data_IF_178949991127
#
_entry.id   IF_178949991127
#
_cell.length_a   1.000
_cell.length_b   1.000
_cell.length_c   1.000
_cell.angle_alpha   90.00
_cell.angle_beta   90.00
_cell.angle_gamma   90.00
#
_symmetry.space_group_name_H-M   'P 1'
#
loop_
_entity.id
_entity.type
_entity.pdbx_description
1 polymer ?
#
# COMPACT_ATOMS: atom_id res chain seq x y z
N UNK A 1 -1.14 -0.80 -9.19
CA UNK A 1 0.35 -0.38 -9.67
C UNK A 1 0.52 0.77 -9.86
N UNK A 2 0.36 1.70 -8.73
CA UNK A 2 0.65 3.33 -9.14
C UNK A 2 0.64 3.38 -8.13
N UNK A 3 2.11 3.69 -7.63
CA UNK A 3 2.84 4.50 -6.15
C UNK A 3 3.00 5.76 -5.80
N UNK A 4 2.96 6.43 -4.82
CA UNK A 4 3.32 7.47 -4.62
C UNK A 4 4.28 8.41 -5.04
N UNK A 5 3.49 9.76 -5.28
CA UNK A 5 4.52 10.19 -6.31
C UNK A 5 6.08 10.14 -6.30
N UNK A 6 6.73 10.11 -7.61
CA UNK A 6 7.99 9.79 -7.64
C UNK A 6 8.65 11.21 -7.63
N UNK A 7 8.51 11.79 -6.78
CA UNK A 7 9.58 13.01 -6.29
C UNK A 7 10.80 12.90 -6.55
N UNK A 8 11.68 13.10 -6.92
CA UNK A 8 13.46 12.91 -7.63
C UNK A 8 14.21 13.17 -6.22
N UNK A 9 15.24 11.79 -5.98
CA UNK A 9 16.10 11.80 -5.56
C UNK A 9 17.22 13.28 -5.58
N UNK A 10 16.91 13.55 -5.24
CA UNK A 10 17.82 15.57 -4.89
C UNK A 10 19.62 14.47 -5.09
N UNK A 11 19.68 13.55 -5.91
CA UNK A 11 21.03 13.44 -6.66
C UNK A 11 21.57 14.65 -6.93
N UNK A 12 22.24 15.65 -6.75
CA UNK A 12 23.17 16.24 -7.81
C UNK A 12 23.54 16.05 -8.83
N UNK A 13 23.17 16.90 -9.68
CA UNK A 13 23.28 16.85 -10.94
C UNK A 13 24.27 16.08 -11.97
N UNK A 14 23.96 14.90 -11.71
CA UNK A 14 25.23 14.21 -12.52
C UNK A 14 25.55 14.43 -13.73
N UNK A 15 26.88 14.31 -14.17
CA UNK A 15 27.53 14.36 -15.44
C UNK A 15 27.21 13.36 -16.38
N UNK A 16 25.87 12.39 -16.03
CA UNK A 16 25.44 10.81 -17.21
C UNK A 16 25.04 11.56 -18.71
N UNK A 17 25.56 10.49 -19.64
CA UNK A 17 25.06 10.34 -20.45
C UNK A 17 23.64 10.41 -20.74
N UNK A 18 23.07 11.42 -21.94
CA UNK A 18 21.82 10.59 -22.22
C UNK A 18 21.72 9.42 -23.14
N UNK A 19 20.55 8.65 -22.78
CA UNK A 19 20.26 7.52 -22.93
C UNK A 19 20.40 7.65 -25.05
N UNK A 20 20.97 6.52 -25.32
CA UNK A 20 20.90 6.64 -27.28
C UNK A 20 19.65 6.19 -27.30
N UNK A 21 19.14 6.72 -28.82
CA UNK A 21 18.15 6.32 -29.58
C UNK A 21 17.67 4.49 -29.50
N UNK A 22 18.74 3.90 -29.62
CA UNK A 22 18.63 2.66 -29.65
C UNK A 22 17.90 2.24 -28.62
N UNK A 23 18.59 2.70 -27.56
CA UNK A 23 17.60 2.32 -25.88
C UNK A 23 16.43 3.06 -25.73
N UNK A 24 16.06 4.16 -26.65
CA UNK A 24 14.74 4.71 -26.57
C UNK A 24 13.67 4.17 -27.47
N UNK A 25 14.19 3.68 -28.57
CA UNK A 25 13.56 2.69 -29.43
C UNK A 25 13.04 1.22 -29.29
N UNK A 26 14.25 0.32 -28.23
CA UNK A 26 13.95 -0.58 -27.56
C UNK A 26 12.75 -0.47 -26.36
N UNK A 27 12.93 0.37 -26.03
CA UNK A 27 11.89 1.30 -24.64
C UNK A 27 10.50 1.57 -25.29
N UNK A 28 10.72 2.38 -26.60
CA UNK A 28 9.09 2.71 -27.30
C UNK A 28 8.48 1.29 -27.98
N UNK A 29 9.43 0.19 -28.33
CA UNK A 29 8.62 -0.96 -28.74
C UNK A 29 8.29 -2.01 -27.72
N UNK A 30 8.64 -1.70 -26.44
CA UNK A 30 8.17 -2.77 -25.75
C UNK A 30 7.34 -2.24 -24.73
N UNK A 31 6.88 -1.00 -24.83
CA UNK A 31 5.84 -0.05 -23.49
C UNK A 31 4.98 0.86 -24.28
N UNK A 32 5.13 0.78 -25.78
CA UNK A 32 3.63 1.53 -26.53
C UNK A 32 3.24 1.21 -27.53
N UNK A 33 5.06 0.75 -28.52
CA UNK A 33 4.34 0.15 -30.04
C UNK A 33 3.87 -1.09 -30.31
N UNK A 34 3.87 -2.02 -28.97
CA UNK A 34 3.12 -3.19 -29.58
C UNK A 34 1.84 -3.86 -28.59
N UNK A 35 1.44 -1.98 -27.96
CA UNK A 35 0.53 -2.55 -26.72
C UNK A 35 -0.93 -2.80 -27.01
N UNK A 36 -2.36 -3.12 -26.87
CA UNK A 36 -3.43 -3.07 -27.58
C UNK A 36 -4.05 -1.68 -27.77
N UNK A 37 -4.83 -1.57 -28.71
CA UNK A 37 -5.15 -0.19 -29.10
C UNK A 37 -5.63 0.39 -28.11
N UNK A 38 -6.84 -0.34 -27.25
CA UNK A 38 -7.36 0.82 -26.42
C UNK A 38 -6.13 1.33 -25.22
N UNK A 39 -5.12 0.81 -25.23
CA UNK A 39 -3.85 1.11 -24.33
C UNK A 39 -3.43 2.50 -24.94
N UNK A 40 -4.11 3.16 -26.43
CA UNK A 40 -3.37 4.29 -26.82
C UNK A 40 -4.64 5.19 -26.84
N UNK A 41 -5.48 4.77 -26.55
CA UNK A 41 -7.02 5.39 -26.73
C UNK A 41 -6.67 6.85 -25.90
N UNK A 42 -6.26 7.28 -24.80
CA UNK A 42 -5.85 8.27 -23.87
C UNK A 42 -4.75 8.63 -23.62
N UNK A 43 -4.20 9.64 -23.47
CA UNK A 43 -2.90 10.10 -23.10
C UNK A 43 -2.66 9.71 -21.62
N UNK A 44 -3.92 9.57 -20.67
CA UNK A 44 -3.57 8.83 -19.33
C UNK A 44 -3.02 7.96 -19.27
N UNK A 45 -3.38 6.79 -20.00
CA UNK A 45 -2.79 5.60 -20.42
C UNK A 45 -1.74 5.10 -20.99
N UNK A 46 -1.53 6.05 -21.96
CA UNK A 46 -0.06 6.44 -22.97
C UNK A 46 0.99 6.94 -21.58
N UNK A 47 1.05 7.84 -20.44
CA UNK A 47 1.55 7.84 -19.80
C UNK A 47 1.95 7.08 -18.18
N UNK A 48 0.67 6.50 -18.09
CA UNK A 48 0.77 5.12 -17.16
C UNK A 48 2.17 4.18 -17.99
N UNK A 49 1.85 4.19 -19.34
CA UNK A 49 2.97 2.89 -19.84
C UNK A 49 4.79 3.74 -19.96
N UNK A 50 4.68 5.01 -20.16
CA UNK A 50 5.47 5.58 -20.37
C UNK A 50 5.91 5.65 -18.80
N UNK A 51 5.44 5.64 -17.98
CA UNK A 51 5.73 5.51 -16.17
C UNK A 51 6.27 4.06 -16.18
N UNK A 52 5.53 3.02 -16.75
CA UNK A 52 6.67 1.52 -16.55
C UNK A 52 7.90 1.66 -17.52
N UNK A 53 7.88 2.09 -18.53
CA UNK A 53 9.10 2.08 -19.47
C UNK A 53 10.28 3.04 -18.51
N UNK A 54 9.88 4.38 -17.59
CA UNK A 54 10.83 5.51 -16.86
C UNK A 54 11.62 3.90 -15.90
N UNK A 55 10.45 3.18 -14.79
CA UNK A 55 10.74 2.48 -13.93
C UNK A 55 11.78 1.30 -14.21
N UNK A 56 12.05 0.44 -15.97
CA UNK A 56 12.31 0.09 -15.92
C UNK A 56 13.55 0.40 -16.60
N UNK A 57 13.90 1.86 -17.28
CA UNK A 57 14.73 3.02 -17.56
C UNK A 57 16.01 2.64 -16.06
N UNK A 58 14.74 3.20 -15.08
CA UNK A 58 16.18 3.86 -13.76
C UNK A 58 16.50 2.39 -13.11
N UNK A 59 15.67 1.46 -12.88
CA UNK A 59 16.17 -0.09 -12.48
C UNK A 59 16.40 -1.09 -12.81
N UNK A 60 16.86 -1.06 -14.50
CA UNK A 60 17.47 -1.24 -14.96
C UNK A 60 18.00 -1.44 -16.05
N UNK A 61 18.03 -0.02 -16.57
CA UNK A 61 19.05 0.35 -17.29
C UNK A 61 20.41 1.28 -17.04
N UNK A 62 20.13 2.15 -16.38
CA UNK A 62 20.75 3.19 -15.72
C UNK A 62 21.53 2.15 -14.03
N UNK A 63 20.73 1.26 -13.64
CA UNK A 63 21.68 0.16 -12.90
C UNK A 63 22.65 -0.12 -12.98
N UNK A 64 22.43 -1.03 -14.67
CA UNK A 64 23.74 -1.84 -15.12
C UNK A 64 24.54 -0.90 -15.78
N UNK A 65 24.16 0.35 -16.40
CA UNK A 65 24.99 1.19 -16.99
C UNK A 65 24.92 2.69 -15.74
N UNK A 66 25.94 2.75 -15.19
CA UNK A 66 26.04 4.12 -14.47
C UNK A 66 26.09 5.37 -14.69
N UNK A 67 27.21 5.54 -16.16
CA UNK A 67 27.18 6.25 -17.23
C UNK A 67 25.91 6.90 -17.91
N UNK A 68 24.89 6.17 -17.34
CA UNK A 68 23.38 7.09 -17.92
C UNK A 68 22.48 8.20 -16.95
N UNK A 69 22.25 8.74 -17.60
CA UNK A 69 21.61 10.08 -16.86
C UNK A 69 20.67 9.65 -15.97
N UNK A 70 20.54 9.70 -14.65
CA UNK A 70 19.31 9.25 -14.35
C UNK A 70 17.96 10.41 -14.30
N UNK A 71 16.99 10.28 -15.23
CA UNK A 71 15.96 11.39 -15.32
C UNK A 71 14.74 11.58 -14.47
N UNK A 72 14.08 12.53 -14.48
CA UNK A 72 12.92 12.77 -13.86
C UNK A 72 11.84 12.43 -15.18
N UNK A 73 10.94 11.66 -14.44
CA UNK A 73 9.69 11.14 -15.17
C UNK A 73 9.51 12.46 -16.01
N UNK A 74 9.37 13.84 -15.92
CA UNK A 74 8.86 14.65 -17.03
C UNK A 74 9.90 14.84 -17.86
N UNK A 75 11.16 15.00 -17.71
CA UNK A 75 12.34 14.48 -18.51
C UNK A 75 12.45 13.24 -19.47
N UNK A 76 12.01 12.14 -18.86
CA UNK A 76 12.14 11.05 -19.39
C UNK A 76 10.69 11.01 -20.49
N UNK A 77 9.33 11.73 -20.20
CA UNK A 77 8.30 11.63 -21.05
C UNK A 77 8.75 12.46 -22.43
N UNK A 78 9.13 13.62 -21.69
CA UNK A 78 9.56 14.76 -22.75
C UNK A 78 10.35 14.05 -24.13
N UNK A 79 11.51 13.16 -23.44
CA UNK A 79 12.59 12.47 -24.23
C UNK A 79 12.05 11.26 -24.98
N UNK A 80 11.08 10.71 -24.75
CA UNK A 80 10.14 9.69 -25.63
C UNK A 80 9.44 9.98 -26.26
N UNK A 81 8.59 11.39 -26.14
CA UNK A 81 7.48 12.59 -26.86
C UNK A 81 8.52 12.76 -28.14
N UNK A 82 10.22 12.90 -28.28
CA UNK A 82 10.64 13.31 -29.07
C UNK A 82 11.47 12.08 -29.77
N UNK A 83 11.51 10.66 -29.10
CA UNK A 83 12.05 9.49 -30.22
C UNK A 83 10.79 8.99 -30.85
N UNK A 84 9.94 9.13 -30.12
CA UNK A 84 8.37 7.90 -31.02
C UNK A 84 7.81 9.01 -32.12
N UNK A 85 7.84 8.51 -32.97
CA UNK A 85 7.08 9.17 -34.46
C UNK A 85 5.51 9.01 -33.59
N UNK A 86 4.82 8.64 -33.02
CA UNK A 86 3.27 8.64 -32.77
C UNK A 86 3.50 9.40 -31.98
N UNK A 87 4.21 9.84 -30.72
CA UNK A 87 4.05 10.68 -29.90
C UNK A 87 4.16 12.38 -30.23
N UNK A 88 5.53 12.43 -31.51
CA UNK A 88 6.35 13.94 -31.83
C UNK A 88 4.76 14.92 -32.10
N UNK A 89 3.88 14.59 -32.84
CA UNK A 89 3.33 15.61 -32.65
C UNK A 89 1.96 16.49 -31.45
N UNK A 90 2.35 15.51 -30.21
CA UNK A 90 2.23 15.92 -28.93
C UNK A 90 3.01 16.24 -28.57
N UNK A 91 4.10 17.25 -28.52
CA UNK A 91 5.15 17.77 -27.77
C UNK A 91 4.77 19.02 -27.84
N UNK A 92 3.98 19.65 -28.41
CA UNK A 92 3.64 21.28 -27.87
C UNK A 92 2.51 21.23 -27.39
N UNK A 93 1.70 20.13 -27.05
CA UNK A 93 0.95 20.38 -25.98
C UNK A 93 1.30 19.34 -24.29
N UNK A 94 2.45 18.87 -24.44
CA UNK A 94 3.33 17.85 -23.72
C UNK A 94 3.21 18.64 -21.85
N UNK A 95 3.31 19.57 -21.58
CA UNK A 95 2.85 20.22 -20.33
C UNK A 95 1.36 20.03 -19.86
N UNK A 96 0.47 20.44 -21.10
CA UNK A 96 -1.06 20.22 -20.55
C UNK A 96 -1.32 18.94 -19.80
N UNK A 97 -1.20 18.06 -21.32
CA UNK A 97 -0.88 16.13 -21.19
C UNK A 97 -0.34 16.14 -19.54
N UNK A 98 0.77 16.44 -19.51
CA UNK A 98 1.24 16.08 -18.33
C UNK A 98 0.95 15.97 -16.95
N UNK A 99 0.10 17.61 -16.98
CA UNK A 99 -0.70 17.84 -16.03
C UNK A 99 -1.64 17.44 -15.62
N UNK A 100 -3.13 17.21 -16.81
CA UNK A 100 -4.35 16.54 -16.67
C UNK A 100 -3.49 15.13 -16.24
N UNK A 101 -2.63 14.33 -16.93
CA UNK A 101 -2.02 13.07 -16.53
C UNK A 101 -1.88 13.36 -14.91
N UNK A 102 -1.31 13.88 -13.66
CA UNK A 102 -1.46 14.10 -12.59
C UNK A 102 -2.44 14.45 -11.97
N UNK A 103 -3.49 15.28 -12.68
CA UNK A 103 -4.67 15.70 -12.38
C UNK A 103 -5.14 13.98 -12.26
N UNK A 104 -5.52 13.25 -12.89
CA UNK A 104 -6.28 12.24 -13.44
C UNK A 104 -5.75 11.24 -11.95
N UNK A 105 -3.96 10.90 -12.59
CA UNK A 105 -3.65 10.11 -11.26
C UNK A 105 -4.13 9.88 -9.33
N UNK A 106 -3.91 11.54 -9.39
CA UNK A 106 -4.26 12.04 -8.04
C UNK A 106 -5.57 11.27 -7.63
N UNK A 107 -6.58 11.55 -8.66
CA UNK A 107 -7.79 10.67 -8.53
C UNK A 107 -8.26 9.11 -8.25
N UNK A 108 -7.31 8.48 -8.98
CA UNK A 108 -7.45 6.93 -8.57
C UNK A 108 -7.43 6.58 -8.01
N UNK A 109 -8.48 5.77 -7.54
CA UNK A 109 -8.43 5.03 -5.77
C UNK A 109 -7.28 4.34 -5.57
N UNK A 110 -7.22 4.21 -4.25
CA UNK A 110 -6.27 3.40 -3.33
C UNK A 110 -6.98 2.43 -2.74
N UNK A 111 -6.87 1.01 -2.73
CA UNK A 111 -6.80 0.15 -2.24
C UNK A 111 -5.52 -0.95 -1.45
N UNK A 112 -5.70 -1.07 -0.41
CA UNK A 112 -4.53 -2.04 0.49
C UNK A 112 -5.11 -2.37 1.77
N UNK A 113 -4.13 -2.41 3.21
CA UNK A 113 -4.50 -3.51 3.89
C UNK A 113 -3.62 -2.40 5.51
N UNK A 114 -4.91 -2.80 6.49
CA UNK A 114 -4.37 -2.89 7.61
C UNK A 114 -4.26 -4.41 8.29
N UNK A 115 -3.10 -4.85 8.86
CA UNK A 115 -2.85 -5.88 8.84
C UNK A 115 -1.81 -5.83 10.64
N UNK A 116 -2.79 -6.76 10.79
CA UNK A 116 -2.90 -6.78 13.04
C UNK A 116 -1.98 -8.06 12.61
N UNK A 117 -1.09 -7.95 14.19
CA UNK A 117 -0.79 -8.80 14.79
C UNK A 117 -1.60 -9.89 15.19
N UNK A 118 -1.44 -11.05 16.12
CA UNK A 118 -2.41 -12.14 16.51
C UNK A 118 -3.16 -11.15 18.05
N UNK A 119 -2.59 -9.95 18.55
CA UNK A 119 -2.86 -9.15 19.62
C UNK A 119 -3.61 -8.44 19.33
N UNK A 120 -3.75 -7.72 17.70
CA UNK A 120 -4.39 -6.52 17.53
C UNK A 120 -3.92 -5.35 18.06
N UNK A 121 -2.66 -5.18 18.86
CA UNK A 121 -1.82 -3.89 19.90
C UNK A 121 -1.46 -3.72 18.44
N UNK A 122 -0.59 -4.03 17.25
CA UNK A 122 0.46 -3.47 16.35
C UNK A 122 -0.41 -4.10 15.10
N UNK A 123 0.69 -3.31 14.19
CA UNK A 123 -0.09 -2.88 12.57
C UNK A 123 1.20 -3.02 11.97
N UNK A 124 1.03 -3.38 10.76
CA UNK A 124 2.41 -3.81 9.62
C UNK A 124 2.15 -2.22 9.19
N UNK A 125 3.23 -1.67 9.18
CA UNK A 125 3.55 0.08 8.14
C UNK A 125 5.10 -0.73 7.57
N UNK A 126 5.16 -0.01 6.22
CA UNK A 126 6.16 0.37 5.40
C UNK A 126 6.51 1.69 5.75
N UNK A 127 7.78 1.83 4.42
CA UNK A 127 8.44 3.08 4.40
C UNK A 127 9.10 2.95 3.32
N UNK A 128 9.41 4.00 2.44
CA UNK A 128 10.14 4.31 1.25
C UNK A 128 11.29 4.76 1.73
N UNK A 129 12.37 5.00 0.52
CA UNK A 129 14.23 4.90 0.66
C UNK A 129 14.27 6.51 0.89
N UNK A 130 13.29 7.76 0.74
CA UNK A 130 13.71 9.07 1.00
C UNK A 130 13.95 9.51 2.25
N UNK A 131 15.26 10.27 2.58
CA UNK A 131 15.29 10.78 3.89
C UNK A 131 13.92 11.88 4.01
N UNK A 132 13.80 10.87 5.55
CA UNK A 132 12.24 11.65 6.04
C UNK A 132 11.22 11.33 5.47
N UNK A 133 11.19 10.06 4.68
CA UNK A 133 10.05 9.39 4.79
C UNK A 133 8.99 8.69 5.44
N UNK A 134 7.65 9.14 5.66
CA UNK A 134 6.61 8.64 5.98
C UNK A 134 6.87 7.15 6.29
N UNK A 135 6.09 6.99 7.38
CA UNK A 135 5.66 5.25 7.28
C UNK A 135 3.99 5.50 7.21
N UNK A 136 3.61 4.65 6.80
CA UNK A 136 2.32 4.33 6.16
C UNK A 136 1.86 2.85 5.82
N UNK A 137 0.11 2.64 6.00
CA UNK A 137 -0.39 1.36 5.43
C UNK A 137 0.51 0.66 4.44
N UNK A 138 0.26 -0.50 3.77
CA UNK A 138 1.00 -1.00 2.41
C UNK A 138 -0.33 -1.06 1.55
N UNK A 139 -0.17 -0.45 0.48
CA UNK A 139 -1.29 0.15 -0.37
C UNK A 139 -1.00 0.67 -1.90
N UNK A 140 -1.79 1.02 -2.89
CA UNK A 140 -1.53 1.39 -3.92
C UNK A 140 -2.70 1.49 -4.74
N UNK A 141 -2.58 2.04 -6.49
CA UNK A 141 -3.56 2.77 -6.95
C UNK A 141 -4.20 1.61 -7.70
N UNK A 142 -5.56 1.54 -7.84
CA UNK A 142 -6.15 0.59 -8.85
C UNK A 142 -6.17 0.31 -9.85
N UNK A 143 -5.72 -0.77 -10.67
CA UNK A 143 -5.64 -1.05 -12.31
C UNK A 143 -6.60 -0.75 -12.74
N UNK A 144 -6.97 -0.59 -13.89
CA UNK A 144 -8.55 -0.32 -14.63
C UNK A 144 -9.03 -1.63 -14.91
N UNK A 145 -10.40 -1.49 -14.49
CA UNK A 145 -11.13 -2.91 -14.00
C UNK A 145 -10.84 -4.19 -13.01
N UNK A 146 -9.89 -3.38 -12.07
CA UNK A 146 -9.38 -4.18 -10.76
C UNK A 146 -10.60 -3.89 -9.89
N UNK A 147 -10.88 -5.09 -9.39
CA UNK A 147 -11.79 -4.54 -7.99
C UNK A 147 -10.84 -4.45 -7.37
N UNK A 148 -11.46 -3.41 -5.75
CA UNK A 148 -10.92 -2.73 -4.34
C UNK A 148 -10.14 -4.37 -4.00
N UNK A 149 -10.30 -5.00 -3.33
CA UNK A 149 -9.99 -6.38 -3.29
C UNK A 149 -8.72 -7.10 -3.41
N UNK A 150 -8.64 -6.54 -5.18
CA UNK A 150 -7.99 -7.61 -6.04
C UNK A 150 -6.61 -6.71 -5.97
N UNK A 151 -6.54 -5.36 -5.73
CA UNK A 151 -5.74 -3.96 -5.67
C UNK A 151 -5.26 -4.67 -4.58
N UNK A 152 -5.69 -4.56 -3.03
CA UNK A 152 -5.22 -4.77 -2.02
C UNK A 152 -4.33 -5.58 -2.18
N UNK A 153 -5.02 -7.00 -1.95
CA UNK A 153 -3.85 -8.27 -2.28
C UNK A 153 -2.88 -8.40 -2.91
N UNK A 154 -2.90 -7.32 -4.09
CA UNK A 154 -1.40 -7.17 -5.01
C UNK A 154 -0.41 -6.63 -4.58
N UNK A 155 -1.05 -5.21 -3.75
CA UNK A 155 -0.33 -4.08 -3.64
C UNK A 155 0.68 -4.23 -2.07
N UNK A 156 0.32 -5.03 -1.31
CA UNK A 156 0.58 -6.13 -0.11
C UNK A 156 1.42 -6.86 -0.29
N UNK A 157 1.15 -7.69 -1.58
CA UNK A 157 2.22 -8.66 -1.47
C UNK A 157 3.54 -8.50 -2.80
N UNK A 158 3.25 -7.23 -3.42
CA UNK A 158 4.37 -6.16 -3.95
C UNK A 158 4.98 -5.53 -3.15
N UNK A 159 4.45 -4.71 -1.98
CA UNK A 159 5.43 -3.78 -0.90
C UNK A 159 5.63 -4.71 -0.05
N UNK A 160 5.06 -5.95 0.11
CA UNK A 160 5.77 -6.44 1.94
C UNK A 160 5.69 -8.28 0.94
N UNK A 161 5.55 -8.77 0.53
CA UNK A 161 5.93 -10.24 -0.01
C UNK A 161 4.66 -10.93 0.57
N UNK A 162 3.89 -10.41 1.40
CA UNK A 162 2.93 -11.12 1.87
C UNK A 162 1.89 -11.43 1.14
N UNK A 163 1.12 -12.95 0.69
CA UNK A 163 0.11 -12.82 0.35
C UNK A 163 -1.24 -13.39 1.08
N UNK A 164 -2.14 -12.20 1.46
CA UNK A 164 -3.20 -12.39 2.05
C UNK A 164 -4.69 -12.18 1.49
N UNK A 165 -4.10 -13.19 0.40
CA UNK A 165 -5.61 -13.27 -0.17
C UNK A 165 -6.33 -14.44 0.24
N UNK A 166 -5.69 -15.19 0.71
CA UNK A 166 -6.79 -16.14 1.73
C UNK A 166 -7.36 -15.81 3.68
N UNK A 167 -6.66 -14.78 3.91
CA UNK A 167 -6.90 -14.04 4.90
C UNK A 167 -7.52 -13.01 4.70
N UNK A 168 -8.48 -12.60 3.53
CA UNK A 168 -9.10 -11.01 3.44
C UNK A 168 -10.46 -11.67 3.92
N UNK A 169 -11.25 -10.99 4.15
CA UNK A 169 -12.71 -11.26 4.59
C UNK A 169 -13.53 -9.40 3.44
N UNK A 170 -14.10 -9.47 2.83
CA UNK A 170 -14.78 -8.65 1.81
C UNK A 170 -15.55 -7.56 2.68
N UNK A 171 -16.05 -7.98 4.08
CA UNK A 171 -16.97 -6.92 4.72
C UNK A 171 -15.67 -6.11 6.18
N UNK A 172 -14.64 -6.34 6.05
CA UNK A 172 -13.45 -5.78 6.94
C UNK A 172 -12.61 -5.09 6.37
N UNK A 173 -13.24 -4.06 6.50
CA UNK A 173 -12.93 -2.27 5.31
C UNK A 173 -13.05 -1.39 6.12
N UNK A 174 -12.17 -0.59 6.20
CA UNK A 174 -12.42 1.23 6.50
C UNK A 174 -12.03 1.38 5.12
N UNK A 175 -12.60 2.63 4.64
CA UNK A 175 -12.97 3.80 3.68
C UNK A 175 -13.10 5.25 4.12
N UNK A 176 -11.96 5.71 3.60
CA UNK A 176 -12.10 7.12 3.93
C UNK A 176 -11.79 7.86 2.62
N UNK A 177 -12.48 9.10 2.40
CA UNK A 177 -12.42 9.57 1.03
C UNK A 177 -11.75 11.27 1.23
N UNK A 178 -10.59 11.42 0.85
CA UNK A 178 -9.55 12.53 1.24
C UNK A 178 -9.30 13.37 -0.09
N UNK A 179 -10.29 14.52 -0.17
CA UNK A 179 -10.36 15.22 -1.23
C UNK A 179 -10.81 14.49 -1.96
N UNK A 180 -10.36 14.48 -3.36
CA UNK A 180 -10.92 13.55 -4.40
C UNK A 180 -10.86 11.75 -4.63
N UNK A 181 -10.09 11.78 -3.54
CA UNK A 181 -9.33 10.55 -3.79
C UNK A 181 -9.88 8.98 -2.93
N UNK A 182 -10.43 8.59 -3.46
CA UNK A 182 -10.90 7.49 -2.61
C UNK A 182 -10.07 6.40 -1.81
N UNK A 183 -9.80 6.27 -0.53
CA UNK A 183 -9.07 4.77 -0.57
C UNK A 183 -10.10 3.45 0.62
N UNK A 184 -9.64 2.77 0.01
CA UNK A 184 -9.89 1.90 0.89
C UNK A 184 -8.97 1.23 1.78
N UNK A 185 -9.00 0.57 3.19
CA UNK A 185 -8.31 -0.35 3.52
C UNK A 185 -8.77 -1.57 4.45
N UNK A 186 -8.55 -2.97 3.93
CA UNK A 186 -8.65 -4.26 4.07
C UNK A 186 -8.46 -4.55 5.81
N UNK A 187 -8.81 -4.59 6.43
CA UNK A 187 -8.63 -5.21 8.04
C UNK A 187 -8.14 -6.72 7.88
N UNK A 188 -6.72 -7.05 7.86
CA UNK A 188 -6.42 -8.44 8.12
C UNK A 188 -5.48 -8.78 9.08
N UNK A 189 -6.36 -10.10 9.56
CA UNK A 189 -5.48 -10.76 10.94
C UNK A 189 -4.94 -12.10 10.59
N UNK A 190 -4.84 -12.97 11.53
CA UNK A 190 -3.76 -14.29 11.49
C UNK A 190 -2.78 -14.08 10.60
N UNK A 191 -2.19 -13.02 10.05
CA UNK A 191 -0.70 -13.13 9.83
C UNK A 191 0.58 -13.44 10.69
N UNK A 192 0.96 -14.26 10.87
CA UNK A 192 2.09 -14.88 11.64
C UNK A 192 3.26 -13.74 12.23
N UNK A 193 3.66 -13.54 12.92
CA UNK A 193 4.26 -12.30 13.81
C UNK A 193 6.00 -12.74 12.94
N UNK A 194 6.37 -14.19 12.57
CA UNK A 194 7.57 -14.56 12.60
C UNK A 194 7.19 -14.80 10.77
N UNK A 195 6.52 -14.04 10.44
CA UNK A 195 6.44 -14.06 8.71
C UNK A 195 7.82 -13.20 8.73
N UNK A 196 8.49 -13.29 7.29
CA UNK A 196 9.50 -12.56 6.72
C UNK A 196 9.23 -11.97 6.12
N UNK A 197 9.13 -10.52 5.62
CA UNK A 197 8.72 -9.60 4.85
C UNK A 197 9.34 -9.15 4.17
N UNK A 198 9.50 -9.12 2.81
CA UNK A 198 10.89 -8.79 2.06
C UNK A 198 10.03 -7.84 0.59
N UNK A 199 10.19 -6.84 -0.11
CA UNK A 199 9.45 -6.55 -1.10
C UNK A 199 9.81 -6.68 -2.44
N UNK A 200 8.83 -6.71 -3.50
CA UNK A 200 8.92 -7.64 -4.27
C UNK A 200 9.27 -6.35 -5.54
N UNK A 201 9.68 -5.22 -5.10
CA UNK A 201 9.66 -4.38 -5.89
C UNK A 201 11.30 -3.42 -5.80
N UNK A 202 12.28 -3.19 -6.57
CA UNK A 202 13.21 -2.46 -6.05
C UNK A 202 13.13 -0.66 -5.66
N UNK A 203 13.91 -0.92 -4.24
CA UNK A 203 14.39 1.01 -4.43
C UNK A 203 12.85 1.49 -3.47
N UNK A 204 11.82 0.88 -3.51
CA UNK A 204 10.29 1.52 -3.24
C UNK A 204 10.13 1.74 -1.60
N UNK A 205 10.07 -0.11 -1.40
CA UNK A 205 10.12 -0.30 0.31
C UNK A 205 11.66 -0.29 0.86
N UNK A 206 11.90 1.01 2.03
CA UNK A 206 13.35 0.74 2.25
C UNK A 206 13.00 0.42 3.85
N UNK A 207 11.81 0.13 4.42
CA UNK A 207 11.65 -0.46 5.94
C UNK A 207 9.95 -1.25 6.13
N UNK A 208 10.01 -2.66 6.70
CA UNK A 208 8.84 -2.91 6.94
C UNK A 208 9.12 -2.75 8.32
N UNK A 209 8.07 -2.83 9.16
CA UNK A 209 7.51 -3.21 10.61
C UNK A 209 6.25 -3.27 11.71
N UNK A 210 6.35 -3.62 12.54
CA UNK A 210 5.19 -3.91 13.65
C UNK A 210 5.41 -2.58 14.64
N UNK A 211 4.21 -1.30 14.11
CA UNK A 211 3.98 -0.57 15.07
C UNK A 211 3.05 -0.59 16.05
N UNK A 212 3.28 -0.20 17.32
CA UNK A 212 1.57 -0.38 18.13
C UNK A 212 1.11 0.53 18.30
N UNK A 213 -0.52 0.42 18.14
CA UNK A 213 -1.58 1.28 17.34
C UNK A 213 -1.82 2.50 18.05
N UNK A 214 -1.40 2.31 19.47
CA UNK A 214 -1.40 3.57 20.49
C UNK A 214 -0.25 4.69 19.92
N UNK A 215 1.07 4.27 19.55
CA UNK A 215 2.04 4.84 19.27
C UNK A 215 1.94 5.97 17.99
N UNK A 216 1.00 5.15 17.16
CA UNK A 216 0.29 5.83 15.74
C UNK A 216 -0.84 7.09 16.16
N UNK A 217 -1.46 7.22 17.20
CA UNK A 217 -2.39 8.37 17.92
C UNK A 217 -1.76 9.54 17.50
N UNK A 218 -2.44 10.70 16.54
CA UNK A 218 -2.07 11.59 15.67
C UNK A 218 -2.32 12.41 16.54
N UNK A 219 -1.87 13.65 16.79
CA UNK A 219 -2.08 14.86 17.33
C UNK A 219 -3.29 15.89 16.69
N UNK A 220 -3.65 15.01 14.91
CA UNK A 220 -4.63 15.84 14.36
C UNK A 220 -4.84 14.91 13.34
N UNK A 221 -6.56 14.71 12.77
CA UNK A 221 -7.10 13.94 11.61
C UNK A 221 -5.86 14.45 10.26
N UNK A 222 -5.34 15.05 9.68
CA UNK A 222 -4.41 15.03 8.74
C UNK A 222 -3.63 14.06 8.31
N UNK A 223 -3.82 14.16 6.64
CA UNK A 223 -3.21 12.90 6.32
C UNK A 223 -1.68 12.91 6.27
N UNK A 224 -0.76 13.53 6.95
CA UNK A 224 0.45 13.56 7.18
C UNK A 224 0.12 13.85 8.92
N UNK A 225 0.78 13.30 9.60
CA UNK A 225 0.91 13.18 10.96
C UNK A 225 1.96 13.00 11.89
N UNK A 226 2.01 13.27 12.76
CA UNK A 226 3.48 12.64 13.60
C UNK A 226 2.85 11.87 14.98
N UNK A 227 3.14 10.51 14.79
CA UNK A 227 2.72 9.92 15.72
C UNK A 227 3.61 10.07 17.20
N UNK A 228 3.30 9.61 18.55
CA UNK A 228 3.43 9.34 19.79
C UNK A 228 5.48 9.77 20.17
N UNK A 229 5.95 9.08 19.01
CA UNK A 229 7.73 8.94 19.24
C UNK A 229 7.92 10.21 18.06
N UNK A 230 7.39 10.94 17.53
CA UNK A 230 7.83 12.09 16.09
C UNK A 230 7.52 11.08 15.26
N UNK A 231 7.37 10.28 15.04
CA UNK A 231 7.63 9.05 13.74
C UNK A 231 6.23 9.97 12.44
N UNK A 232 6.87 10.53 11.34
CA UNK A 232 6.24 10.54 10.27
C UNK A 232 5.24 9.72 9.73
N UNK A 233 4.34 9.97 9.99
CA UNK A 233 3.06 9.23 9.27
C UNK A 233 1.91 9.56 8.08
N UNK A 234 1.58 9.15 7.06
CA UNK A 234 0.81 9.35 6.09
C UNK A 234 -0.01 8.65 5.70
N UNK A 235 -1.69 8.93 5.63
CA UNK A 235 -2.37 8.06 5.96
C UNK A 235 -2.81 7.16 6.36
N UNK A 236 -2.21 7.38 7.62
CA UNK A 236 -2.57 6.35 8.99
C UNK A 236 -3.60 6.79 9.97
N UNK A 237 -3.70 8.59 10.30
CA UNK A 237 -4.37 8.98 11.21
C UNK A 237 -6.06 8.82 10.22
N UNK A 238 -6.39 8.84 10.00
CA UNK A 238 -8.13 8.57 9.44
C UNK A 238 -8.40 7.14 9.51
N UNK A 239 -7.70 5.90 9.86
CA UNK A 239 -7.84 5.30 10.08
C UNK A 239 -8.16 4.93 11.65
N UNK A 240 -7.08 5.21 12.12
CA UNK A 240 -7.64 4.77 13.37
C UNK A 240 -8.78 4.99 14.35
N UNK A 241 -9.47 5.89 14.03
CA UNK A 241 -10.77 5.90 14.68
C UNK A 241 -11.76 4.62 14.22
N UNK A 242 -11.75 4.31 13.55
CA UNK A 242 -12.34 3.19 12.55
C UNK A 242 -11.76 2.19 13.18
N UNK A 243 -10.57 1.84 12.86
CA UNK A 243 -9.61 0.75 13.29
C UNK A 243 -9.90 0.50 14.86
N UNK A 244 -10.07 1.09 15.62
CA UNK A 244 -10.17 0.80 17.61
C UNK A 244 -11.31 0.60 17.59
N UNK A 245 -12.48 0.71 16.80
CA UNK A 245 -14.28 0.51 16.70
C UNK A 245 -14.24 -0.41 16.18
N UNK A 246 -13.83 -1.31 14.93
CA UNK A 246 -13.40 -2.69 14.23
C UNK A 246 -12.81 -3.86 15.49
N UNK A 247 -11.56 -3.45 16.22
CA UNK A 247 -11.04 -4.43 17.15
C UNK A 247 -12.06 -4.17 18.37
N UNK A 248 -13.03 -3.15 18.89
CA UNK A 248 -13.90 -3.75 19.82
C UNK A 248 -14.76 -4.38 19.77
N UNK A 249 -15.13 -4.79 18.20
CA UNK A 249 -16.16 -5.56 17.67
C UNK A 249 -15.75 -6.80 17.86
N UNK A 250 -14.62 -7.13 17.01
CA UNK A 250 -13.64 -8.45 17.10
C UNK A 250 -12.56 -8.71 17.88
N UNK A 251 -13.03 -9.49 18.97
CA UNK A 251 -11.77 -9.33 20.25
C UNK A 251 -10.91 -10.67 19.60
N UNK A 252 -9.46 -10.60 20.11
CA UNK A 252 -8.51 -11.73 19.32
C UNK A 252 -8.49 -12.94 19.97
N UNK A 253 -8.52 -14.02 18.96
CA UNK A 253 -8.75 -15.35 19.76
C UNK A 253 -7.91 -16.07 20.48
N UNK A 254 -6.99 -14.93 21.00
CA UNK A 254 -5.99 -15.53 22.05
C UNK A 254 -7.13 -15.32 23.47
N UNK A 255 -7.71 -13.82 23.31
CA UNK A 255 -8.96 -13.65 23.93
C UNK A 255 -9.79 -14.48 24.60
N UNK A 256 -10.17 -15.30 23.02
CA UNK A 256 -11.70 -15.80 23.56
C UNK A 256 -11.38 -17.52 24.05
N UNK A 257 -10.01 -18.11 23.73
CA UNK A 257 -9.63 -18.98 23.91
C UNK A 257 -9.66 -18.67 25.66
N UNK A 258 -8.97 -18.05 26.33
CA UNK A 258 -8.72 -17.20 27.54
C UNK A 258 -10.20 -17.57 28.38
N UNK A 259 -11.35 -16.62 27.73
CA UNK A 259 -12.25 -16.31 28.71
C UNK A 259 -13.00 -18.18 28.70
N UNK A 260 -12.85 -18.65 27.48
CA UNK A 260 -13.46 -19.65 27.48
C UNK A 260 -12.78 -21.15 28.75
N UNK A 261 -11.27 -20.83 28.73
CA UNK A 261 -11.21 -21.64 29.72
C UNK A 261 -11.23 -20.87 31.23
N UNK A 262 -11.54 -20.13 31.27
CA UNK A 262 -11.74 -19.29 32.82
C UNK A 262 -13.21 -19.44 33.12
N UNK A 263 -14.16 -19.78 31.97
CA UNK A 263 -15.64 -20.36 32.25
C UNK A 263 -15.40 -21.65 32.78
N UNK A 264 -14.43 -22.39 31.99
CA UNK A 264 -14.60 -23.44 32.86
C UNK A 264 -13.82 -24.60 33.63
N UNK A 265 -13.01 -23.14 34.65
CA UNK A 265 -12.49 -23.26 35.71
C UNK A 265 -13.78 -22.79 36.81
N UNK A 266 -14.40 -21.79 36.68
CA UNK A 266 -15.14 -21.37 37.34
C UNK A 266 -16.68 -22.66 37.81
N UNK A 267 -17.01 -23.70 36.65
CA UNK A 267 -17.61 -24.64 36.85
C UNK A 267 -16.94 -25.68 37.52
N UNK A 268 -15.83 -25.73 38.33
CA UNK A 268 -14.85 -27.34 38.82
C UNK A 268 -15.19 -26.75 40.21
N UNK A 269 -15.24 -25.87 40.61
CA UNK A 269 -14.94 -25.51 41.93
C UNK A 269 -16.23 -24.88 42.67
N UNK A 270 -17.93 -25.40 42.50
CA UNK A 270 -19.05 -25.13 43.23
C UNK A 270 -19.14 -26.97 43.40
N UNK A 271 -18.48 -27.46 44.67
CA UNK A 271 -18.80 -28.45 44.90
C UNK A 271 -19.62 -27.96 46.80
N UNK A 272 -21.09 -28.07 46.98
CA UNK A 272 -21.12 -28.08 47.89
C UNK A 272 -21.20 -29.29 48.89
N UNK A 273 -20.85 -29.00 49.54
CA UNK A 273 -21.22 -29.88 51.39
C UNK A 273 -22.58 -29.32 51.87
N UNK A 274 -23.48 -30.17 51.50
CA UNK A 274 -25.20 -29.53 52.27
C UNK A 274 -25.61 -31.14 52.26
N UNK A 275 -25.29 -32.05 53.41
CA UNK A 275 -26.99 -32.36 54.23
C UNK A 275 -28.01 -32.74 53.77
N UNK A 276 -27.65 -34.48 53.64
CA UNK A 276 -29.58 -34.75 53.60
C UNK A 276 -29.33 -34.98 54.61
N UNK A 277 -30.77 -35.01 54.81
CA UNK A 277 -31.91 -35.27 56.51
C UNK A 277 -33.05 -33.88 56.22
N UNK A 278 -34.50 -34.85 55.90
CA UNK A 278 -36.04 -34.85 56.44
C UNK A 278 -36.34 -35.95 55.30
N UNK A 279 -37.36 -36.98 56.01
CA UNK A 279 -38.16 -37.13 56.42
C UNK A 279 -39.32 -36.99 55.07
N UNK A 280 -39.66 -37.75 54.86
CA UNK A 280 -41.38 -38.97 55.06
C UNK A 280 -42.55 -38.33 55.48
N UNK A 281 -43.05 -39.32 54.65
CA UNK A 281 -44.66 -39.06 55.01
C UNK A 281 -45.54 -38.47 53.44
N UNK A 282 -46.43 -38.95 52.89
CA UNK A 282 -47.51 -39.16 52.87
C UNK A 282 -48.60 -38.47 52.45
N UNK A 283 -48.81 -38.82 50.74
CA UNK A 283 -50.55 -39.41 50.62
C UNK A 283 -50.37 -39.20 49.19
#
# INVERSE_FOLDING_TARGET
MAMAGGGGLNRSSSRGQMPPQELLDDLCSRFLLNVPKEELESFERILFLLEQAHWFYEDNSVEHNPNLKSLSFKDFTSLMFKSCTALRPYIAHLDDIYKDFNNYKFRVPVSGAIILDDTYERCLLVKGWKAGASWSFPRGKRNKDEEDHTCAVREVLEETGCDVSTLLNLDDYIEVSIGQQKVRLYIITGVKRDTVFAPQTKKEISEISWHRIDDLLPASDDAVSRGVNGMKLYMVAPFLTGLKAWIATHPPVLYQKSEASARGLFCSLMHPLCSGLQKLYVL
#
